data_IF_106989082054
#
_entry.id   IF_106989082054
#
_cell.length_a   1.000
_cell.length_b   1.000
_cell.length_c   1.000
_cell.angle_alpha   90.00
_cell.angle_beta   90.00
_cell.angle_gamma   90.00
#
_symmetry.space_group_name_H-M   'P 1'
#
loop_
_entity.id
_entity.type
_entity.pdbx_description
1 polymer ?
#
# COMPACT_ATOMS: atom_id res chain seq x y z
N UNK A 1 6.03 -3.83 -7.92
CA UNK A 1 4.76 -3.79 -7.89
C UNK A 1 4.65 -3.52 -6.58
N UNK A 2 3.57 -2.77 -5.62
CA UNK A 2 3.55 -2.77 -4.38
C UNK A 2 3.57 -4.10 -3.17
N UNK A 3 4.52 -3.57 -2.59
CA UNK A 3 4.86 -4.88 -1.04
C UNK A 3 4.46 -4.28 -0.01
N UNK A 4 3.86 -5.02 1.01
CA UNK A 4 3.24 -5.11 2.35
C UNK A 4 4.35 -5.65 3.12
N UNK A 5 5.18 -4.84 3.52
CA UNK A 5 6.42 -5.07 4.40
C UNK A 5 6.19 -5.23 5.94
N UNK A 6 5.41 -4.60 6.55
CA UNK A 6 4.90 -4.69 7.89
C UNK A 6 3.57 -4.66 8.57
N UNK A 7 2.80 -4.94 9.20
CA UNK A 7 1.81 -5.08 9.84
C UNK A 7 1.96 -4.61 11.33
N UNK A 8 0.94 -3.75 11.78
CA UNK A 8 1.07 -3.76 13.31
C UNK A 8 -0.07 -4.74 14.19
N UNK A 9 0.38 -4.82 15.33
CA UNK A 9 -0.97 -5.57 16.00
C UNK A 9 -2.55 -4.63 15.66
N UNK A 10 -3.35 -5.12 15.99
CA UNK A 10 -4.99 -4.93 16.06
C UNK A 10 -4.66 -3.86 17.37
N UNK A 11 -5.53 -2.83 17.23
CA UNK A 11 -5.71 -2.56 18.82
C UNK A 11 -7.29 -1.84 18.38
N UNK A 12 -7.97 -1.48 19.14
CA UNK A 12 -9.04 -0.98 20.39
C UNK A 12 -8.92 0.34 20.93
N UNK A 13 -10.10 1.10 20.90
CA UNK A 13 -10.48 2.10 21.66
C UNK A 13 -11.34 2.34 22.12
N UNK A 14 -11.60 2.13 23.75
CA UNK A 14 -13.02 2.29 24.65
C UNK A 14 -14.41 2.99 24.08
N UNK A 15 -14.93 2.85 23.81
CA UNK A 15 -16.66 3.63 24.13
C UNK A 15 -16.28 5.26 24.77
N UNK A 16 -17.17 6.01 24.05
CA UNK A 16 -17.38 7.15 24.57
C UNK A 16 -16.08 8.22 24.04
N UNK A 17 -15.28 8.36 22.72
CA UNK A 17 -14.63 8.70 22.24
C UNK A 17 -13.36 8.64 22.33
N UNK A 18 -12.87 7.62 23.50
CA UNK A 18 -11.59 7.17 23.83
C UNK A 18 -10.66 6.49 22.60
N UNK A 19 -9.28 7.06 22.60
CA UNK A 19 -8.45 7.09 21.24
C UNK A 19 -8.16 5.85 21.35
N UNK A 20 -8.28 5.26 19.57
CA UNK A 20 -7.51 3.90 19.36
C UNK A 20 -6.32 4.47 19.33
N UNK A 21 -5.06 3.37 20.06
CA UNK A 21 -3.85 3.96 19.74
C UNK A 21 -3.43 2.95 19.06
N UNK A 22 -3.15 2.98 17.51
CA UNK A 22 -2.14 2.27 16.68
C UNK A 22 -0.50 2.49 16.71
N UNK A 23 0.43 1.23 16.97
CA UNK A 23 1.29 1.39 16.87
C UNK A 23 2.23 1.48 15.37
N UNK A 24 2.92 2.13 15.16
CA UNK A 24 3.44 2.12 13.91
C UNK A 24 4.74 0.78 13.51
N UNK A 25 4.42 0.21 13.06
CA UNK A 25 5.46 -0.92 12.71
C UNK A 25 6.76 -0.07 11.96
N UNK A 26 7.43 -0.90 11.95
CA UNK A 26 9.11 -0.80 10.93
C UNK A 26 8.60 -0.35 9.66
N UNK A 27 9.31 0.94 9.49
CA UNK A 27 8.98 1.59 8.16
C UNK A 27 10.18 2.20 7.71
N UNK A 28 10.50 2.73 6.49
CA UNK A 28 11.48 3.78 5.96
C UNK A 28 10.57 5.09 5.33
N UNK A 29 11.60 5.64 5.55
CA UNK A 29 11.10 7.09 4.95
C UNK A 29 10.71 7.12 3.20
N UNK A 30 9.62 7.57 2.94
CA UNK A 30 9.31 7.36 1.39
C UNK A 30 8.23 5.70 1.41
N UNK A 31 7.80 5.42 2.68
CA UNK A 31 6.96 4.03 2.65
C UNK A 31 5.58 4.99 2.99
N UNK A 32 4.79 4.06 2.25
CA UNK A 32 3.04 4.25 2.38
C UNK A 32 2.61 3.72 3.73
N UNK A 33 2.59 4.20 4.25
CA UNK A 33 1.89 3.94 5.70
C UNK A 33 0.31 4.26 5.44
N UNK A 34 -0.75 2.71 5.61
CA UNK A 34 -2.01 2.74 5.55
C UNK A 34 -2.45 2.53 6.47
N UNK A 35 -3.68 3.27 7.30
CA UNK A 35 -4.35 2.72 8.42
C UNK A 35 -5.89 1.87 7.93
N UNK A 36 -6.22 1.20 8.83
CA UNK A 36 -7.40 0.40 8.09
C UNK A 36 -8.35 0.10 9.38
N UNK A 37 -9.36 0.34 9.54
CA UNK A 37 -9.99 1.04 10.41
C UNK A 37 -11.51 0.85 10.66
N UNK A 38 -12.29 0.09 11.39
CA UNK A 38 -13.29 -0.19 11.70
C UNK A 38 -14.19 0.77 12.73
N UNK A 39 -14.76 1.71 12.71
CA UNK A 39 -16.26 1.97 13.61
C UNK A 39 -17.34 2.01 13.74
N UNK A 40 -17.90 2.54 14.71
CA UNK A 40 -19.79 2.36 14.78
C UNK A 40 -20.01 3.58 14.51
N UNK A 41 -21.25 3.89 14.20
CA UNK A 41 -22.07 5.05 14.31
C UNK A 41 -21.48 5.77 13.11
N UNK A 42 -21.03 5.17 11.52
CA UNK A 42 -20.83 6.17 10.64
C UNK A 42 -19.98 7.19 10.86
N UNK A 43 -18.93 7.30 11.82
CA UNK A 43 -18.32 8.42 11.88
C UNK A 43 -16.74 8.54 11.29
N UNK A 44 -15.91 9.19 10.95
CA UNK A 44 -14.88 9.12 10.69
C UNK A 44 -13.95 9.48 11.57
N UNK A 45 -12.91 8.90 12.53
CA UNK A 45 -12.29 8.89 13.22
C UNK A 45 -11.16 10.00 13.05
N UNK A 46 -11.52 10.73 14.06
CA UNK A 46 -10.29 12.29 14.13
C UNK A 46 -9.01 11.74 14.36
N UNK A 47 -8.01 11.55 13.33
CA UNK A 47 -6.58 11.38 13.70
C UNK A 47 -5.65 12.62 14.80
N UNK A 48 -5.93 12.26 16.22
CA UNK A 48 -4.86 13.28 16.75
C UNK A 48 -3.43 12.56 17.11
N UNK A 49 -2.32 13.28 16.08
CA UNK A 49 -1.28 13.07 15.84
C UNK A 49 -0.56 12.24 14.44
N UNK A 50 0.47 13.54 13.78
CA UNK A 50 1.61 13.30 13.08
C UNK A 50 0.93 14.14 12.23
N UNK A 51 1.87 15.17 11.72
CA UNK A 51 1.92 16.12 10.45
C UNK A 51 2.72 15.34 8.94
N UNK A 52 2.16 15.04 8.05
CA UNK A 52 0.75 15.50 7.69
C UNK A 52 -0.80 14.51 8.11
N UNK A 53 -1.68 15.54 8.54
CA UNK A 53 -2.58 14.51 8.64
C UNK A 53 -3.16 13.20 7.36
N UNK A 54 -3.90 12.21 8.02
CA UNK A 54 -4.37 11.07 6.83
C UNK A 54 -5.09 11.63 6.32
N UNK A 55 -4.63 10.77 4.70
CA UNK A 55 -5.76 11.13 4.02
C UNK A 55 -6.99 10.05 3.66
N UNK A 56 -7.97 10.19 3.42
CA UNK A 56 -8.88 9.22 3.30
C UNK A 56 -8.87 8.61 1.97
N UNK A 57 -8.41 7.12 1.79
CA UNK A 57 -8.81 6.67 0.20
C UNK A 57 -10.18 5.84 0.28
N UNK A 58 -10.55 5.42 1.14
CA UNK A 58 -11.47 5.07 0.98
C UNK A 58 -12.78 4.93 2.63
N UNK A 59 -13.57 5.19 2.18
CA UNK A 59 -15.13 5.14 2.99
C UNK A 59 -16.02 4.42 3.00
N UNK A 60 -16.51 3.25 3.61
CA UNK A 60 -17.58 2.40 3.12
C UNK A 60 -18.56 2.63 4.59
N UNK A 61 -19.35 2.85 4.37
CA UNK A 61 -20.73 2.90 5.23
C UNK A 61 -21.95 1.76 4.97
N UNK A 62 -22.31 1.33 5.98
CA UNK A 62 -24.26 0.70 5.48
C UNK A 62 -24.68 1.54 5.97
N UNK A 63 -25.68 2.00 4.59
CA UNK A 63 -26.59 2.98 4.58
C UNK A 63 -28.05 2.86 5.75
N UNK A 64 -28.03 1.30 5.87
CA UNK A 64 -29.65 1.11 6.63
C UNK A 64 -29.68 1.21 7.72
N UNK A 65 -28.53 1.61 8.73
CA UNK A 65 -28.61 1.54 10.05
C UNK A 65 -27.60 2.21 11.01
N UNK A 66 -26.91 3.37 10.11
CA UNK A 66 -25.56 3.81 10.60
C UNK A 66 -24.60 3.07 11.39
N UNK A 67 -24.72 1.77 11.56
CA UNK A 67 -24.33 0.80 12.39
C UNK A 67 -22.65 0.71 12.32
N UNK A 68 -21.90 0.68 11.22
CA UNK A 68 -20.68 0.33 10.86
C UNK A 68 -20.19 1.03 9.75
N UNK A 69 -19.08 1.17 9.99
CA UNK A 69 -18.25 2.06 8.88
C UNK A 69 -16.70 1.37 8.45
N UNK A 70 -16.31 1.41 7.46
CA UNK A 70 -14.76 1.00 7.08
C UNK A 70 -14.14 2.45 6.89
N UNK A 71 -12.58 1.87 6.99
CA UNK A 71 -11.88 3.54 6.65
C UNK A 71 -10.62 2.68 6.14
N UNK A 72 -10.17 3.04 5.15
CA UNK A 72 -8.86 3.44 4.55
C UNK A 72 -8.11 4.47 4.11
N UNK A 73 -7.05 5.25 5.25
CA UNK A 73 -6.58 5.87 5.35
C UNK A 73 -4.94 6.43 5.28
N UNK A 74 -4.19 6.74 4.59
CA UNK A 74 -3.25 6.96 4.43
C UNK A 74 -2.08 8.05 4.59
N UNK A 75 -1.06 7.84 4.90
CA UNK A 75 0.43 9.02 4.73
C UNK A 75 1.07 8.23 4.01
N UNK A 76 2.65 9.14 3.38
CA UNK A 76 3.73 8.56 3.21
C UNK A 76 4.68 8.99 4.69
N UNK A 77 5.59 8.02 5.11
CA UNK A 77 6.24 7.91 5.96
C UNK A 77 7.63 9.10 6.04
N UNK A 78 7.66 9.92 6.76
CA UNK A 78 8.21 10.93 7.22
C UNK A 78 9.92 11.15 8.19
N UNK A 79 10.98 11.77 8.02
CA UNK A 79 11.46 11.39 9.22
C UNK A 79 10.98 11.80 10.38
N UNK A 80 10.20 12.76 10.64
CA UNK A 80 9.76 13.40 11.98
C UNK A 80 7.83 12.08 12.12
N UNK A 81 7.94 11.31 11.50
CA UNK A 81 7.30 10.61 11.60
C UNK A 81 6.91 9.50 13.03
N UNK A 82 5.63 9.73 14.35
CA UNK A 82 5.44 9.43 15.46
C UNK A 82 5.06 7.60 14.88
N UNK A 83 5.83 6.83 15.95
CA UNK A 83 5.89 5.47 16.83
C UNK A 83 4.58 4.93 16.83
N UNK A 84 3.46 6.11 17.25
CA UNK A 84 1.89 5.33 17.36
C UNK A 84 0.83 6.54 16.77
N UNK A 85 -0.33 6.34 16.05
CA UNK A 85 -1.33 7.25 16.01
C UNK A 85 -2.28 7.14 16.74
N UNK A 86 -3.12 7.83 17.15
CA UNK A 86 -4.41 7.86 17.84
C UNK A 86 -5.52 8.39 17.13
N UNK A 87 -6.63 7.81 16.88
CA UNK A 87 -7.80 7.81 16.22
C UNK A 87 -8.98 7.95 17.21
N UNK A 88 -9.38 9.07 17.44
CA UNK A 88 -10.78 9.36 18.46
C UNK A 88 -11.88 9.12 17.48
N UNK A 89 -13.02 8.03 17.79
CA UNK A 89 -14.50 7.57 16.65
C UNK A 89 -15.00 8.63 17.35
N UNK A 90 -15.78 9.82 16.72
CA UNK A 90 -16.92 10.60 16.80
C UNK A 90 -17.82 10.10 17.90
N UNK A 91 -18.40 8.55 17.70
CA UNK A 91 -19.79 7.72 18.66
C UNK A 91 -18.71 6.33 18.69
N UNK A 92 -18.83 4.89 19.56
CA UNK A 92 -19.01 4.26 19.39
C UNK A 92 -17.71 3.68 19.79
N UNK A 93 -17.53 2.55 19.67
CA UNK A 93 -15.98 1.56 19.61
C UNK A 93 -15.08 1.48 18.18
N UNK A 94 -14.19 1.76 18.37
CA UNK A 94 -13.14 1.73 17.28
C UNK A 94 -12.07 0.48 17.04
N UNK A 95 -11.99 -0.08 15.70
CA UNK A 95 -10.64 -1.13 16.10
C UNK A 95 -10.00 -0.83 14.87
N UNK A 96 -8.38 -0.95 14.91
CA UNK A 96 -7.76 -0.81 13.36
C UNK A 96 -6.42 -1.52 13.60
N UNK A 97 -5.67 -1.15 12.74
CA UNK A 97 -4.43 -1.63 12.41
C UNK A 97 -3.38 -0.54 11.85
N UNK A 98 -2.22 -0.91 11.60
CA UNK A 98 -1.42 -0.12 10.45
C UNK A 98 -0.85 -1.06 10.01
N UNK A 99 -0.79 -0.96 8.21
CA UNK A 99 -0.18 -1.48 7.08
C UNK A 99 0.99 -0.94 6.23
N UNK A 100 2.22 -1.15 6.21
CA UNK A 100 3.18 -0.33 6.19
C UNK A 100 3.31 -1.28 4.24
N UNK A 101 3.39 -0.10 3.36
CA UNK A 101 3.28 -0.46 1.49
C UNK A 101 4.58 0.03 1.25
N UNK A 102 5.19 -0.58 0.32
CA UNK A 102 7.01 -0.38 -0.79
C UNK A 102 6.06 -0.39 -1.52
N UNK A 103 7.08 0.48 -2.87
CA UNK A 103 7.01 0.81 -4.14
C UNK A 103 5.76 1.28 -4.65
N UNK A 104 4.92 2.04 -3.88
CA UNK A 104 4.04 2.60 -3.90
C UNK A 104 4.09 3.90 -4.92
N UNK A 105 3.21 4.19 -5.64
CA UNK A 105 3.02 5.95 -6.30
C UNK A 105 3.18 6.42 -5.16
N UNK A 106 3.29 8.12 -5.31
CA UNK A 106 3.49 9.17 -4.49
C UNK A 106 2.93 9.89 -4.84
N UNK A 107 2.24 10.13 -6.14
CA UNK A 107 1.23 11.48 -6.42
C UNK A 107 -0.07 10.43 -6.74
N UNK A 108 0.01 8.96 -7.10
CA UNK A 108 -1.38 8.35 -7.08
C UNK A 108 -1.41 7.15 -6.53
N UNK A 109 -1.41 7.13 -5.37
CA UNK A 109 -1.46 5.65 -4.27
C UNK A 109 -2.40 4.37 -4.76
N UNK A 110 -3.42 4.75 -4.97
CA UNK A 110 -4.87 4.05 -4.93
C UNK A 110 -5.47 4.60 -6.45
N UNK A 111 -5.85 2.90 -7.04
CA UNK A 111 -6.56 3.16 -8.03
C UNK A 111 -8.30 3.54 -7.70
N UNK A 112 -8.78 3.39 -8.21
CA UNK A 112 -10.44 3.22 -8.49
C UNK A 112 -10.86 1.98 -7.53
N UNK A 113 -11.70 2.51 -6.54
CA UNK A 113 -12.33 1.39 -5.57
C UNK A 113 -13.13 0.94 -6.33
N UNK A 114 -13.13 -0.54 -6.21
CA UNK A 114 -14.07 -1.09 -6.11
C UNK A 114 -16.05 -1.40 -5.52
N UNK A 115 -17.06 -1.93 -6.29
CA UNK A 115 -18.11 -1.74 -5.91
C UNK A 115 -18.25 -2.17 -4.16
N UNK A 116 -18.47 -0.95 -3.61
CA UNK A 116 -18.91 -0.86 -2.04
C UNK A 116 -19.69 -2.00 -2.12
N UNK A 117 -20.05 -2.81 -1.24
CA UNK A 117 -21.07 -3.69 -0.50
C UNK A 117 -21.40 -3.41 0.64
N UNK A 118 -22.55 -3.54 1.08
CA UNK A 118 -22.84 -3.32 2.25
C UNK A 118 -24.35 -4.13 2.54
N UNK A 119 -24.59 -4.70 3.60
CA UNK A 119 -25.88 -5.62 3.95
C UNK A 119 -26.27 -5.53 5.20
N UNK A 120 -27.28 -5.60 5.89
CA UNK A 120 -28.14 -6.33 7.08
C UNK A 120 -28.83 -7.65 6.48
N UNK A 121 -28.38 -8.23 6.94
CA UNK A 121 -28.70 -10.03 6.63
C UNK A 121 -28.99 -10.83 7.95
N UNK A 122 -29.89 -11.22 8.42
CA UNK A 122 -30.28 -12.30 8.95
C UNK A 122 -29.91 -13.52 8.76
N UNK A 123 -28.45 -13.90 9.34
CA UNK A 123 -28.31 -15.58 9.37
C UNK A 123 -27.61 -15.84 7.86
N UNK A 124 -26.63 -16.88 7.99
CA UNK A 124 -25.22 -16.96 6.83
C UNK A 124 -24.20 -16.32 7.84
N UNK A 125 -23.20 -17.39 6.89
CA UNK A 125 -21.85 -17.69 7.59
C UNK A 125 -20.57 -17.24 6.66
N UNK A 126 -21.15 -16.44 5.47
CA UNK A 126 -19.57 -15.99 4.43
C UNK A 126 -20.43 -14.62 4.08
N UNK A 127 -19.05 -13.68 3.77
CA UNK A 127 -19.52 -12.30 3.10
C UNK A 127 -18.64 -12.42 2.10
N UNK A 128 -18.88 -11.96 0.72
CA UNK A 128 -18.21 -12.15 -0.29
C UNK A 128 -17.99 -10.35 -0.28
N UNK A 129 -17.09 -9.85 -0.36
CA UNK A 129 -16.32 -8.40 -1.69
C UNK A 129 -16.39 -8.48 -2.71
N UNK A 130 -17.23 -7.79 -3.84
CA UNK A 130 -16.96 -8.49 -5.19
C UNK A 130 -15.47 -7.52 -5.35
N UNK A 131 -14.48 -8.57 -6.69
CA UNK A 131 -13.27 -8.15 -6.81
C UNK A 131 -13.52 -6.64 -7.43
N UNK A 132 -11.89 -6.22 -7.90
CA UNK A 132 -11.80 -4.53 -8.75
C UNK A 132 -11.02 -5.01 -9.82
N UNK A 133 -11.53 -4.78 -10.80
CA UNK A 133 -10.74 -4.44 -12.04
C UNK A 133 -9.58 -3.75 -12.23
N UNK A 134 -8.18 -4.25 -12.40
CA UNK A 134 -7.38 -3.16 -11.94
C UNK A 134 -6.84 -3.18 -13.90
N UNK A 135 -6.71 -1.60 -13.57
CA UNK A 135 -5.88 -1.15 -15.10
C UNK A 135 -4.88 -1.22 -15.28
N UNK A 136 -3.70 -1.62 -14.43
CA UNK A 136 -2.20 -1.61 -14.69
C UNK A 136 -1.91 -3.23 -13.72
N UNK A 137 -0.69 -3.56 -15.00
CA UNK A 137 -0.23 -4.75 -14.23
C UNK A 137 0.79 -4.18 -12.91
N UNK A 138 1.18 -5.53 -12.16
CA UNK A 138 2.31 -5.42 -10.83
C UNK A 138 1.12 -4.43 -10.05
N UNK A 139 -0.18 -4.40 -9.72
CA UNK A 139 -1.36 -3.51 -9.05
C UNK A 139 -1.03 -5.11 -7.82
N UNK A 140 -1.41 -4.54 -6.48
CA UNK A 140 -1.67 -4.93 -5.16
C UNK A 140 -3.05 -4.68 -5.18
N UNK A 141 -4.11 -5.15 -4.75
CA UNK A 141 -5.05 -4.85 -4.01
C UNK A 141 -5.56 -5.25 -2.57
N UNK A 142 -6.09 -4.14 -2.25
CA UNK A 142 -6.42 -4.35 -0.57
C UNK A 142 -7.67 -4.20 -0.33
N UNK A 143 -8.05 -5.44 0.35
CA UNK A 143 -9.53 -6.05 0.45
C UNK A 143 -9.68 -5.85 1.73
N UNK A 144 -11.04 -5.22 2.07
CA UNK A 144 -11.34 -4.53 3.59
C UNK A 144 -12.64 -5.26 3.61
N UNK A 145 -12.70 -6.14 4.36
CA UNK A 145 -14.00 -6.69 5.08
C UNK A 145 -14.50 -6.72 6.32
N UNK A 146 -15.79 -6.37 7.08
CA UNK A 146 -16.03 -5.95 8.19
C UNK A 146 -17.17 -6.59 8.29
N UNK A 147 -17.33 -7.59 9.61
CA UNK A 147 -18.88 -7.75 10.13
C UNK A 147 -18.87 -7.40 11.44
N UNK A 148 -20.37 -6.98 12.17
CA UNK A 148 -20.87 -6.97 12.86
C UNK A 148 -21.86 -7.69 12.85
N UNK A 149 -21.75 -8.46 14.30
CA UNK A 149 -23.12 -9.20 14.90
C UNK A 149 -24.05 -8.27 15.88
N UNK A 150 -25.40 -9.00 16.02
CA UNK A 150 -26.12 -8.48 17.07
C UNK A 150 -26.01 -8.15 18.78
N UNK A 151 -26.98 -7.32 18.94
CA UNK A 151 -27.16 -6.91 20.22
C UNK A 151 -26.97 -8.06 21.70
N UNK A 152 -26.31 -8.85 21.28
CA UNK A 152 -26.24 -10.40 22.40
C UNK A 152 -24.57 -10.88 21.81
N UNK A 153 -24.45 -11.24 23.33
CA UNK A 153 -23.01 -11.31 22.75
C UNK A 153 -22.23 -12.69 22.63
N UNK A 154 -21.53 -12.34 21.78
CA UNK A 154 -20.40 -14.09 21.03
C UNK A 154 -19.61 -14.30 21.45
N UNK A 155 -19.24 -15.59 21.53
CA UNK A 155 -18.06 -16.64 21.56
C UNK A 155 -17.07 -16.64 20.56
N UNK A 156 -15.89 -16.66 20.91
CA UNK A 156 -14.81 -16.64 19.91
C UNK A 156 -13.97 -17.66 19.43
N UNK A 157 -14.03 -17.73 17.98
CA UNK A 157 -12.47 -19.00 17.65
C UNK A 157 -11.90 -18.00 16.62
N UNK A 158 -10.58 -18.70 16.70
CA UNK A 158 -9.63 -18.15 16.10
C UNK A 158 -9.38 -18.91 14.28
N UNK A 159 -9.52 -17.82 13.42
CA UNK A 159 -9.30 -18.33 11.61
C UNK A 159 -8.25 -19.49 12.05
N UNK A 160 -7.98 -20.75 12.14
CA UNK A 160 -7.26 -21.94 11.77
C UNK A 160 -7.04 -22.06 10.03
N UNK A 161 -6.06 -20.86 9.61
CA UNK A 161 -5.68 -21.03 8.29
C UNK A 161 -4.65 -20.11 7.50
N UNK A 162 -3.42 -20.26 7.69
CA UNK A 162 -2.37 -19.48 6.61
C UNK A 162 -2.62 -19.84 5.41
N UNK A 163 -3.61 -18.98 4.49
CA UNK A 163 -3.68 -19.37 3.14
C UNK A 163 -5.07 -18.46 2.75
N UNK A 164 -4.52 -17.46 1.81
CA UNK A 164 -3.17 -17.07 0.68
C UNK A 164 -3.07 -15.73 1.02
N UNK A 165 -2.14 -15.08 1.02
CA UNK A 165 -1.61 -14.18 0.59
C UNK A 165 -1.74 -12.58 1.60
N UNK A 166 -1.46 -13.15 2.53
CA UNK A 166 -1.19 -11.59 3.66
C UNK A 166 -2.76 -11.48 4.04
N UNK A 167 -3.55 -12.47 4.78
CA UNK A 167 -4.54 -12.09 5.59
C UNK A 167 -4.30 -11.89 6.84
N UNK A 168 -4.80 -10.29 7.48
CA UNK A 168 -4.42 -9.95 9.01
C UNK A 168 -6.06 -9.63 8.95
N UNK A 169 -5.96 -10.29 10.73
CA UNK A 169 -7.54 -10.24 11.32
C UNK A 169 -7.47 -9.61 12.36
N UNK A 170 -8.29 -8.73 12.36
CA UNK A 170 -8.19 -7.73 13.44
C UNK A 170 -9.60 -8.22 14.41
N UNK A 171 -8.83 -8.43 15.61
CA UNK A 171 -9.54 -8.95 16.48
C UNK A 171 -10.43 -8.19 17.94
N UNK A 172 -11.82 -8.33 18.35
CA UNK A 172 -12.65 -7.94 18.92
C UNK A 172 -12.59 -7.08 19.83
N UNK A 173 -13.56 -6.05 19.89
CA UNK A 173 -13.74 -5.58 21.21
C UNK A 173 -14.23 -6.16 22.45
N UNK A 174 -13.67 -5.68 23.89
CA UNK A 174 -14.60 -6.21 25.18
C UNK A 174 -14.71 -4.68 26.15
N UNK A 175 -15.28 -4.90 26.85
CA UNK A 175 -16.35 -5.90 27.55
C UNK A 175 -17.75 -5.05 27.15
N UNK A 176 -18.81 -6.45 26.77
CA UNK A 176 -20.09 -5.90 26.60
C UNK A 176 -20.59 -5.50 25.27
N UNK A 177 -21.03 -6.60 24.60
CA UNK A 177 -22.33 -6.63 23.79
C UNK A 177 -22.66 -6.15 22.19
N UNK A 178 -21.21 -5.86 21.32
CA UNK A 178 -21.02 -5.55 20.21
C UNK A 178 -19.84 -6.38 19.43
N UNK A 179 -20.04 -6.53 18.75
CA UNK A 179 -18.87 -7.80 17.95
C UNK A 179 -18.01 -7.19 16.30
N UNK A 180 -17.15 -6.51 16.74
CA UNK A 180 -16.78 -5.79 15.13
C UNK A 180 -15.71 -6.54 14.78
N UNK A 181 -15.50 -7.51 13.42
CA UNK A 181 -14.80 -8.34 12.92
C UNK A 181 -13.87 -7.86 11.74
N UNK A 182 -12.87 -7.46 11.69
CA UNK A 182 -12.31 -7.18 10.19
C UNK A 182 -11.34 -8.00 9.37
N UNK A 183 -11.38 -8.38 8.40
CA UNK A 183 -10.82 -8.67 7.45
C UNK A 183 -10.39 -8.16 6.87
N UNK A 184 -8.49 -7.85 6.81
CA UNK A 184 -7.71 -7.24 5.78
C UNK A 184 -6.64 -8.31 5.03
N UNK A 185 -6.85 -8.73 3.16
CA UNK A 185 -6.18 -9.12 2.70
C UNK A 185 -5.56 -8.28 1.70
N UNK A 186 -4.32 -8.76 1.35
CA UNK A 186 -3.71 -8.17 -0.27
C UNK A 186 -3.79 -9.20 -1.53
N UNK A 187 -4.32 -8.66 -2.30
CA UNK A 187 -4.29 -9.68 -3.42
C UNK A 187 -2.82 -9.31 -4.60
N UNK A 188 -2.20 -10.42 -5.28
CA UNK A 188 -1.43 -9.74 -6.61
C UNK A 188 -2.10 -9.58 -7.93
N UNK A 189 -2.32 -8.66 -8.39
CA UNK A 189 -2.56 -8.67 -9.62
C UNK A 189 -1.45 -8.27 -10.89
N UNK A 190 -0.59 -9.44 -11.04
CA UNK A 190 0.66 -9.27 -12.04
C UNK A 190 0.11 -8.58 -13.47
N UNK A 191 -1.17 -8.86 -14.06
CA UNK A 191 -1.50 -8.27 -15.22
C UNK A 191 -2.92 -7.72 -14.97
N UNK A 192 -2.58 -6.44 -15.62
CA UNK A 192 -4.85 -5.91 -15.93
C UNK A 192 -5.62 -6.71 -15.89
N UNK A 193 -6.86 -6.81 -15.03
CA UNK A 193 -7.93 -7.37 -15.23
C UNK A 193 -8.62 -7.90 -13.50
N UNK A 194 -9.30 -8.25 -13.67
CA UNK A 194 -10.27 -8.51 -12.34
C UNK A 194 -9.38 -9.36 -11.33
N UNK A 195 -9.25 -9.10 -9.90
CA UNK A 195 -8.68 -9.58 -8.98
C UNK A 195 -9.37 -10.56 -8.23
N UNK A 196 -10.80 -11.21 -8.75
CA UNK A 196 -11.49 -11.90 -7.88
C UNK A 196 -11.97 -11.79 -6.89
N UNK A 197 -13.23 -12.01 -6.16
CA UNK A 197 -13.85 -11.88 -5.23
C UNK A 197 -13.21 -11.86 -3.61
N UNK A 198 -13.52 -11.23 -2.72
CA UNK A 198 -13.07 -11.76 -1.45
C UNK A 198 -13.53 -12.55 -0.53
N UNK A 199 -13.95 -14.20 -0.15
CA UNK A 199 -14.34 -14.27 1.09
C UNK A 199 -14.11 -14.34 2.27
N UNK A 200 -15.40 -14.18 3.17
CA UNK A 200 -15.14 -14.39 4.30
C UNK A 200 -15.72 -15.10 4.91
N UNK A 201 -15.35 -16.21 5.76
CA UNK A 201 -16.39 -17.24 6.92
C UNK A 201 -16.55 -16.57 8.28
N UNK A 202 -17.60 -16.25 8.83
CA UNK A 202 -18.31 -16.10 10.15
C UNK A 202 -19.70 -16.43 10.46
N UNK A 203 -19.07 -16.86 12.17
CA UNK A 203 -20.83 -16.99 12.55
C UNK A 203 -21.69 -16.05 13.28
N UNK A 204 -22.72 -15.59 12.32
CA UNK A 204 -23.75 -14.97 13.02
C UNK A 204 -23.74 -13.37 12.87
N UNK A 205 -23.78 -12.61 11.55
CA UNK A 205 -23.56 -11.31 11.48
C UNK A 205 -25.01 -10.70 10.77
N UNK A 206 -24.99 -9.82 11.57
CA UNK A 206 -26.14 -8.50 10.93
C UNK A 206 -25.58 -7.65 10.31
N UNK A 207 -24.73 -7.27 10.11
CA UNK A 207 -24.38 -5.50 9.54
C UNK A 207 -22.89 -6.21 8.77
N UNK A 208 -22.84 -5.88 7.50
CA UNK A 208 -21.69 -5.81 6.60
C UNK A 208 -21.50 -5.09 5.95
N UNK A 209 -19.99 -4.83 5.49
CA UNK A 209 -19.53 -3.87 4.59
C UNK A 209 -18.52 -4.59 3.95
N UNK A 210 -17.77 -4.43 2.29
CA UNK A 210 -16.82 -4.85 2.11
C UNK A 210 -16.21 -3.94 1.08
N UNK A 211 -14.77 -3.68 0.48
CA UNK A 211 -14.37 -3.14 -0.59
C UNK A 211 -13.16 -3.54 -1.32
N UNK A 212 -13.01 -3.77 -2.70
CA UNK A 212 -11.53 -3.58 -2.32
C UNK A 212 -10.69 -2.93 -3.39
N UNK A 213 -9.74 -1.98 -2.42
CA UNK A 213 -9.03 -0.94 -3.25
C UNK A 213 -7.84 -1.56 -3.78
N UNK A 214 -7.09 -0.91 -5.45
CA UNK A 214 -5.94 -0.94 -5.48
C UNK A 214 -4.91 0.00 -5.43
N UNK A 215 -4.08 -0.52 -4.68
CA UNK A 215 -3.14 -0.07 -4.48
C UNK A 215 -1.31 0.19 -5.59
N UNK A 216 -1.49 1.19 -6.08
CA UNK A 216 -0.75 1.40 -7.61
C UNK A 216 0.18 1.30 -7.35
N UNK A 217 1.22 0.66 -8.35
CA UNK A 217 2.97 0.43 -7.81
C UNK A 217 3.27 1.87 -8.27
N UNK A 218 4.22 2.02 -7.73
CA UNK A 218 5.16 3.27 -7.84
C UNK A 218 5.52 3.19 -9.28
N UNK A 219 5.17 3.94 -10.55
CA UNK A 219 5.87 3.82 -11.93
C UNK A 219 7.72 3.85 -11.84
N UNK A 220 7.82 2.40 -12.29
CA UNK A 220 9.25 2.70 -12.31
C UNK A 220 9.17 3.62 -13.75
N UNK A 221 9.84 4.74 -13.62
CA UNK A 221 9.96 5.80 -14.37
C UNK A 221 11.01 5.87 -14.87
N UNK A 222 11.75 6.03 -16.19
CA UNK A 222 13.12 5.77 -16.39
C UNK A 222 13.62 7.38 -16.76
N UNK A 223 14.81 7.35 -16.33
CA UNK A 223 16.08 7.82 -16.88
C UNK A 223 16.29 7.53 -18.05
N UNK A 224 15.99 8.56 -18.98
CA UNK A 224 16.66 8.60 -20.49
C UNK A 224 18.00 9.04 -20.23
N UNK A 225 19.59 8.65 -20.66
CA UNK A 225 20.38 9.54 -20.73
C UNK A 225 20.69 8.86 -22.47
N UNK A 226 21.04 10.47 -23.03
CA UNK A 226 21.18 10.90 -24.41
C UNK A 226 22.68 11.65 -24.60
N UNK A 227 23.83 10.44 -25.23
CA UNK A 227 25.17 11.41 -25.43
C UNK A 227 25.15 11.49 -26.78
N UNK A 228 26.13 12.08 -27.18
CA UNK A 228 26.42 12.22 -28.46
C UNK A 228 27.49 11.52 -29.15
N UNK A 229 28.23 10.75 -30.22
CA UNK A 229 28.45 9.60 -30.92
C UNK A 229 29.68 10.13 -31.37
N UNK A 230 29.73 11.78 -31.67
CA UNK A 230 30.99 12.02 -32.43
C UNK A 230 32.06 12.02 -31.62
N UNK A 231 33.24 11.58 -32.35
CA UNK A 231 34.72 11.42 -31.79
C UNK A 231 34.79 10.46 -30.75
N UNK A 232 33.94 9.26 -30.76
CA UNK A 232 34.00 8.06 -30.35
C UNK A 232 35.21 7.47 -30.85
N UNK A 233 36.10 6.85 -30.27
CA UNK A 233 37.57 6.10 -30.06
C UNK A 233 37.11 4.90 -31.15
N UNK A 234 38.05 4.47 -32.31
CA UNK A 234 37.93 4.09 -33.53
C UNK A 234 37.78 2.11 -32.72
N UNK A 235 38.56 1.50 -31.38
CA UNK A 235 38.48 0.90 -30.66
C UNK A 235 37.17 0.58 -29.73
N UNK A 236 36.24 1.26 -29.60
CA UNK A 236 35.31 1.29 -28.51
C UNK A 236 34.38 0.06 -29.61
N UNK A 237 34.08 -0.74 -28.81
CA UNK A 237 32.68 -1.38 -29.25
C UNK A 237 31.39 -0.90 -28.74
N UNK A 238 31.01 -0.43 -27.83
CA UNK A 238 30.44 0.66 -27.23
C UNK A 238 30.58 0.97 -25.95
N UNK A 239 29.82 1.71 -25.06
CA UNK A 239 29.77 2.46 -23.83
C UNK A 239 29.12 1.30 -22.63
N UNK A 240 29.82 1.79 -21.32
CA UNK A 240 30.06 1.45 -20.22
C UNK A 240 29.01 2.89 -19.39
N UNK A 241 27.75 2.47 -18.86
CA UNK A 241 27.22 3.66 -18.29
C UNK A 241 27.22 2.79 -16.48
N UNK A 242 27.53 3.63 -15.81
CA UNK A 242 27.55 3.48 -14.22
C UNK A 242 26.84 4.61 -13.33
N UNK A 243 25.96 4.16 -12.96
CA UNK A 243 24.48 4.84 -11.88
C UNK A 243 25.09 4.76 -10.82
N UNK A 244 25.29 5.64 -10.12
CA UNK A 244 25.79 6.05 -8.92
C UNK A 244 24.60 6.59 -7.55
N UNK A 245 24.24 6.53 -6.62
CA UNK A 245 23.65 7.30 -5.64
C UNK A 245 23.85 7.63 -4.35
N UNK A 246 24.43 8.65 -4.17
CA UNK A 246 25.32 8.96 -2.86
C UNK A 246 26.44 8.43 -3.12
N UNK A 247 27.19 8.36 -4.33
CA UNK A 247 28.26 8.09 -4.43
C UNK A 247 28.67 6.32 -4.25
N UNK A 248 27.83 5.67 -3.98
CA UNK A 248 27.56 4.01 -4.36
C UNK A 248 26.97 3.60 -4.96
N UNK A 249 28.17 3.06 -6.03
CA UNK A 249 27.66 2.47 -7.43
C UNK A 249 26.41 1.66 -7.20
N UNK A 250 25.25 1.28 -7.69
CA UNK A 250 23.65 1.16 -7.57
C UNK A 250 23.79 0.14 -8.75
N UNK A 251 24.39 0.10 -10.00
CA UNK A 251 24.17 -0.53 -11.26
C UNK A 251 25.62 -0.18 -12.43
N UNK A 252 25.60 -1.05 -13.01
CA UNK A 252 26.99 -1.11 -14.19
C UNK A 252 25.84 -1.36 -15.74
N UNK A 253 25.97 -0.94 -16.53
CA UNK A 253 25.33 -1.48 -17.76
C UNK A 253 26.45 -1.59 -18.84
N UNK A 254 26.29 -2.36 -19.55
CA UNK A 254 27.01 -2.21 -21.13
C UNK A 254 25.94 -1.78 -22.21
N UNK A 255 26.22 -1.16 -22.52
CA UNK A 255 25.17 -0.42 -23.84
C UNK A 255 26.02 -0.80 -25.21
N UNK A 256 25.71 -1.76 -26.06
CA UNK A 256 26.22 -2.45 -27.05
C UNK A 256 26.72 -1.70 -28.65
N UNK A 257 27.21 -1.32 -29.18
CA UNK A 257 27.53 -0.40 -30.49
C UNK A 257 27.79 0.99 -29.95
N UNK A 258 29.03 1.30 -31.00
CA UNK A 258 29.76 2.26 -30.91
C UNK A 258 28.48 3.29 -31.52
N UNK A 259 27.97 2.98 -32.04
CA UNK A 259 26.71 3.79 -33.57
C UNK A 259 25.45 4.11 -32.20
N UNK A 260 25.66 3.90 -30.53
CA UNK A 260 24.32 3.96 -30.06
C UNK A 260 24.40 5.24 -29.13
N UNK A 261 23.47 6.00 -28.69
CA UNK A 261 23.27 7.46 -28.23
C UNK A 261 22.72 7.68 -27.38
N UNK A 262 21.72 6.34 -27.08
CA UNK A 262 20.92 6.51 -25.67
C UNK A 262 20.64 5.17 -24.98
N UNK A 263 20.68 5.57 -23.63
CA UNK A 263 19.74 4.57 -23.11
C UNK A 263 18.83 4.74 -21.76
N UNK A 264 18.04 4.23 -22.12
CA UNK A 264 16.54 4.02 -20.54
C UNK A 264 16.56 3.23 -19.80
N UNK A 265 17.03 3.79 -18.39
CA UNK A 265 17.40 3.31 -17.17
C UNK A 265 16.04 3.01 -16.68
N UNK A 266 15.13 1.94 -16.37
CA UNK A 266 13.95 2.18 -16.17
C UNK A 266 14.06 1.21 -14.65
N UNK A 267 15.01 1.21 -13.99
CA UNK A 267 15.76 0.50 -12.72
C UNK A 267 15.11 1.79 -11.34
N UNK A 268 15.34 2.83 -11.98
CA UNK A 268 15.83 4.02 -11.07
C UNK A 268 14.18 3.87 -10.02
N UNK A 269 14.23 4.60 -8.77
CA UNK A 269 13.62 4.72 -8.01
C UNK A 269 13.33 6.47 -8.14
N UNK A 270 12.80 6.74 -6.94
CA UNK A 270 12.77 8.70 -6.84
C UNK A 270 13.88 9.05 -5.86
N UNK A 271 14.96 9.76 -6.69
CA UNK A 271 16.03 10.50 -6.07
C UNK A 271 16.75 11.43 -7.39
N UNK A 272 18.14 11.31 -6.67
CA UNK A 272 18.67 12.25 -7.45
C UNK A 272 20.36 11.13 -8.17
N UNK A 273 20.53 10.60 -9.21
CA UNK A 273 21.46 9.76 -9.33
C UNK A 273 22.48 10.25 -10.50
N UNK A 274 23.84 10.26 -10.07
CA UNK A 274 24.87 10.77 -11.43
C UNK A 274 25.20 9.48 -11.95
N UNK A 275 25.42 9.47 -13.44
CA UNK A 275 25.67 8.76 -14.34
C UNK A 275 26.87 8.98 -15.25
N UNK A 276 27.30 7.89 -15.28
CA UNK A 276 29.09 7.97 -15.66
C UNK A 276 28.87 7.04 -16.80
N UNK A 277 29.30 7.94 -18.00
CA UNK A 277 29.47 7.56 -19.53
C UNK A 277 30.77 7.21 -19.82
N UNK A 278 31.51 5.69 -20.12
CA UNK A 278 33.01 5.73 -20.74
C UNK A 278 32.49 4.81 -22.07
N UNK A 279 33.19 5.23 -23.14
CA UNK A 279 33.26 4.31 -24.16
C UNK A 279 33.84 3.15 -23.79
N UNK A 280 34.03 1.75 -24.37
CA UNK A 280 34.19 0.58 -23.57
C UNK A 280 34.63 -0.77 -25.10
N UNK A 281 35.61 -1.28 -24.78
CA UNK A 281 35.91 -2.47 -25.47
C UNK A 281 36.94 -3.44 -24.48
N UNK A 282 36.49 -4.50 -24.36
CA UNK A 282 36.76 -5.51 -23.18
C UNK A 282 37.23 -5.13 -22.14
N UNK A 283 38.60 -4.72 -21.73
CA UNK A 283 39.30 -4.13 -20.51
C UNK A 283 39.09 -2.38 -20.77
N UNK A 284 39.53 -2.07 -22.11
CA UNK A 284 39.64 -0.61 -22.64
C UNK A 284 38.74 0.10 -22.07
N UNK A 285 38.72 1.54 -21.29
CA UNK A 285 37.70 2.18 -21.09
C UNK A 285 38.22 3.80 -21.29
N UNK A 286 37.54 4.55 -22.15
CA UNK A 286 38.05 5.83 -21.72
C UNK A 286 37.81 6.87 -20.69
N UNK A 287 38.07 7.81 -20.72
CA UNK A 287 37.57 9.11 -19.76
C UNK A 287 36.10 8.92 -19.82
N UNK A 288 35.36 9.06 -18.69
CA UNK A 288 34.11 8.90 -18.35
C UNK A 288 33.60 10.52 -18.26
N UNK A 289 32.69 10.70 -19.12
CA UNK A 289 31.80 12.03 -18.74
C UNK A 289 30.70 11.87 -17.62
N UNK A 290 30.25 12.72 -16.50
CA UNK A 290 29.14 12.09 -15.89
C UNK A 290 28.59 13.29 -15.96
N UNK A 291 26.94 12.90 -15.90
CA UNK A 291 25.71 13.78 -15.39
C UNK A 291 24.83 13.40 -14.22
N UNK A 292 24.13 14.40 -13.74
CA UNK A 292 23.26 14.44 -12.54
C UNK A 292 21.70 14.44 -12.78
N UNK A 293 20.95 13.43 -12.62
CA UNK A 293 19.82 13.18 -13.38
C UNK A 293 18.75 13.11 -11.89
N UNK A 294 17.83 13.92 -11.60
CA UNK A 294 16.86 14.16 -10.97
C UNK A 294 15.75 13.76 -10.76
N UNK A 295 14.80 12.45 -10.12
CA UNK A 295 14.04 12.08 -10.99
C UNK A 295 12.89 12.12 -9.56
N UNK A 296 11.37 12.43 -9.53
CA UNK A 296 10.63 12.77 -8.67
C UNK A 296 9.25 12.95 -9.27
N UNK A 297 8.46 11.83 -8.49
CA UNK A 297 6.95 11.94 -8.96
C UNK A 297 6.33 12.34 -7.90
#
# INVERSE_FOLDING_TARGET
MPALIATSAASEGASNGAPVTLTRPTAEVGDLIVVVMFAGNNAMPTASGGTPAFTTAVSVYNPSSSIMAGFILYRWMTAAEPTSYAFAPVAGRAIGMVRVYRNVSTSTPFGAAGTLWSANVSGGTTTTAPGVTTAAANTLVLALQGVRSANTAPNYTNPTGTALGNVSTLLSASPATNTVTGRVGDIAAAAPGPTGDTTVTHSGAQYRIGVQVPILAATRGQVVTSWNTAGVPAWATGYELVRTNGGVTEATVTVAGSGTNEYTDTTVGNGTFTYSLQSAASTWRSTAVTVTLSRSC
#
